data_IF_512774822951
#
_entry.id   IF_512774822951
#
_cell.length_a   1.000
_cell.length_b   1.000
_cell.length_c   1.000
_cell.angle_alpha   90.00
_cell.angle_beta   90.00
_cell.angle_gamma   90.00
#
_symmetry.space_group_name_H-M   'P 1'
#
loop_
_entity.id
_entity.type
_entity.pdbx_description
1 polymer ?
#
# COMPACT_ATOMS: atom_id res chain seq x y z
N UNK A 1 -2.97 8.64 -14.07
CA UNK A 1 -2.22 7.88 -12.47
C UNK A 1 -1.33 7.21 -13.14
N UNK A 2 -1.34 5.94 -14.03
CA UNK A 2 -0.60 4.92 -13.99
C UNK A 2 0.87 5.45 -14.10
N UNK A 3 2.32 4.89 -13.64
CA UNK A 3 3.78 5.45 -13.51
C UNK A 3 3.92 4.80 -14.63
N UNK A 4 4.59 5.22 -15.74
CA UNK A 4 5.47 4.78 -16.66
C UNK A 4 7.14 4.64 -16.53
N UNK A 5 7.86 5.96 -15.70
CA UNK A 5 8.72 6.28 -15.81
C UNK A 5 9.09 6.21 -14.25
N UNK A 6 9.65 5.11 -13.64
CA UNK A 6 8.97 5.06 -11.71
C UNK A 6 10.82 6.33 -11.37
N UNK A 7 10.94 6.85 -12.55
CA UNK A 7 12.55 7.64 -11.97
C UNK A 7 12.68 8.79 -11.91
N UNK A 8 11.25 9.56 -12.25
CA UNK A 8 10.68 10.86 -12.50
C UNK A 8 9.60 11.19 -12.19
N UNK A 9 9.04 12.03 -11.38
CA UNK A 9 8.10 13.00 -10.71
C UNK A 9 6.86 12.14 -11.93
N UNK A 10 5.29 12.26 -11.31
CA UNK A 10 4.49 11.78 -12.22
C UNK A 10 4.58 12.65 -13.73
N UNK A 11 4.25 12.27 -14.55
CA UNK A 11 3.89 12.61 -16.01
C UNK A 11 2.27 12.14 -16.56
N UNK A 12 1.92 13.24 -17.19
CA UNK A 12 0.87 12.52 -18.15
C UNK A 12 0.73 11.78 -19.26
N UNK A 13 0.73 10.50 -19.50
CA UNK A 13 0.38 9.79 -20.86
C UNK A 13 -0.58 9.77 -21.24
N UNK A 14 -0.03 9.84 -22.94
CA UNK A 14 -1.63 9.68 -23.75
C UNK A 14 -1.64 7.88 -24.13
N UNK A 15 -2.80 7.54 -23.12
CA UNK A 15 -3.23 6.10 -23.16
C UNK A 15 -3.35 5.68 -24.87
N UNK A 16 -3.02 4.43 -24.72
CA UNK A 16 -3.20 3.50 -26.55
C UNK A 16 -4.05 3.21 -26.32
N UNK A 17 -4.58 2.58 -26.80
CA UNK A 17 -6.56 1.52 -27.09
C UNK A 17 -5.93 0.40 -25.95
N UNK A 18 -4.87 -0.25 -26.28
CA UNK A 18 -4.62 -1.39 -25.30
C UNK A 18 -4.83 -1.14 -23.88
N UNK A 19 -3.90 -0.30 -23.77
CA UNK A 19 -4.07 0.57 -22.22
C UNK A 19 -5.29 1.21 -21.55
N UNK A 20 -6.11 1.46 -22.17
CA UNK A 20 -7.78 1.65 -21.92
C UNK A 20 -8.22 0.68 -21.76
N UNK A 21 -8.57 -0.13 -22.76
CA UNK A 21 -8.66 -1.49 -22.81
C UNK A 21 -8.61 -2.29 -21.25
N UNK A 22 -7.45 -2.31 -21.25
CA UNK A 22 -7.32 -2.98 -20.48
C UNK A 22 -7.60 -2.20 -18.47
N UNK A 23 -7.24 -1.25 -18.16
CA UNK A 23 -8.01 -0.27 -17.18
C UNK A 23 -9.38 -0.41 -17.05
N UNK A 24 -10.33 -0.52 -18.63
CA UNK A 24 -11.55 -1.20 -18.90
C UNK A 24 -11.69 -2.20 -18.02
N UNK A 25 -10.90 -2.92 -18.26
CA UNK A 25 -11.30 -4.62 -17.70
C UNK A 25 -11.19 -4.86 -16.64
N UNK A 26 -10.25 -4.04 -16.19
CA UNK A 26 -9.73 -4.21 -14.31
C UNK A 26 -10.38 -3.65 -13.74
N UNK A 27 -11.14 -2.53 -14.03
CA UNK A 27 -12.78 -1.75 -13.86
C UNK A 27 -13.90 -3.37 -13.21
N UNK A 28 -13.84 -4.12 -14.73
CA UNK A 28 -14.75 -4.67 -14.80
C UNK A 28 -14.71 -6.10 -13.36
N UNK A 29 -13.55 -6.70 -13.70
CA UNK A 29 -12.61 -7.53 -13.13
C UNK A 29 -10.90 -7.30 -12.42
N UNK A 30 -11.25 -6.84 -11.20
CA UNK A 30 -10.34 -6.56 -10.17
C UNK A 30 -9.03 -7.57 -10.38
N UNK A 31 -9.60 -8.99 -10.38
CA UNK A 31 -8.40 -9.89 -10.12
C UNK A 31 -7.85 -10.02 -11.50
N UNK A 32 -7.95 -9.27 -12.27
CA UNK A 32 -6.94 -9.49 -13.62
C UNK A 32 -5.76 -8.00 -13.02
N UNK A 33 -5.75 -7.86 -11.61
CA UNK A 33 -4.53 -6.88 -11.46
C UNK A 33 -3.54 -8.34 -10.96
N UNK A 34 -3.88 -9.47 -10.33
CA UNK A 34 -3.10 -10.46 -10.39
C UNK A 34 -2.41 -11.27 -11.07
N UNK A 35 -2.47 -10.86 -12.59
CA UNK A 35 -2.21 -11.09 -14.04
C UNK A 35 -1.15 -10.51 -14.43
N UNK A 36 -0.52 -9.24 -13.53
CA UNK A 36 0.60 -8.20 -13.49
C UNK A 36 1.56 -8.61 -12.88
N UNK A 37 2.57 -7.90 -13.39
CA UNK A 37 4.48 -8.17 -12.37
C UNK A 37 4.32 -7.75 -11.41
N UNK A 38 4.27 -8.80 -10.42
CA UNK A 38 4.69 -8.36 -9.23
C UNK A 38 6.00 -8.02 -8.79
N UNK A 39 6.21 -7.27 -7.78
CA UNK A 39 7.58 -6.47 -7.36
C UNK A 39 8.86 -7.81 -7.38
N UNK A 40 8.15 -8.90 -6.84
CA UNK A 40 9.25 -10.18 -6.34
C UNK A 40 9.52 -10.88 -7.87
N UNK A 41 8.74 -10.39 -8.40
CA UNK A 41 8.45 -11.26 -10.25
C UNK A 41 9.24 -10.64 -11.41
N UNK A 42 9.49 -8.87 -10.89
CA UNK A 42 9.79 -7.96 -11.88
C UNK A 42 11.23 -8.23 -12.41
N UNK A 43 11.53 -8.56 -13.69
CA UNK A 43 13.15 -8.13 -13.85
C UNK A 43 14.11 -6.34 -13.72
N UNK A 44 12.67 -5.98 -14.06
CA UNK A 44 13.16 -4.42 -14.35
C UNK A 44 12.05 -3.82 -13.19
N UNK A 45 12.05 -2.54 -12.37
CA UNK A 45 11.30 -1.77 -11.87
C UNK A 45 9.70 -0.93 -12.56
N UNK A 46 10.12 -1.02 -13.99
CA UNK A 46 9.52 -0.82 -14.89
C UNK A 46 8.20 -1.61 -15.31
N UNK A 47 8.85 -2.85 -15.00
CA UNK A 47 7.52 -3.83 -15.31
C UNK A 47 6.45 -4.11 -14.66
N UNK A 48 6.40 -3.51 -13.48
CA UNK A 48 6.04 -3.24 -12.29
C UNK A 48 4.87 -2.12 -12.29
N UNK A 49 2.90 -2.97 -12.62
CA UNK A 49 1.96 -1.92 -12.87
C UNK A 49 1.76 -0.78 -11.27
N UNK A 50 2.33 0.23 -11.05
CA UNK A 50 2.16 1.25 -10.01
C UNK A 50 1.60 1.84 -10.85
N UNK A 51 0.90 2.62 -9.68
CA UNK A 51 0.02 3.78 -9.91
C UNK A 51 0.57 5.03 -8.79
N UNK A 52 0.59 6.43 -9.68
CA UNK A 52 0.72 7.67 -8.61
C UNK A 52 -0.83 7.80 -7.60
N UNK A 53 -0.43 7.69 -6.11
CA UNK A 53 -1.28 7.64 -5.25
C UNK A 53 -1.76 9.06 -5.40
N UNK A 54 -1.11 10.04 -5.36
CA UNK A 54 -1.88 11.71 -5.49
C UNK A 54 -2.40 11.95 -6.52
N UNK A 55 -2.16 11.08 -7.52
CA UNK A 55 -3.07 11.29 -8.96
C UNK A 55 -4.31 10.33 -9.27
N UNK A 56 -4.16 9.57 -8.52
CA UNK A 56 -5.66 8.43 -8.44
C UNK A 56 -6.22 9.93 -7.23
N UNK A 57 -5.65 9.99 -6.20
CA UNK A 57 -6.55 10.61 -5.28
C UNK A 57 -7.20 12.06 -5.60
N UNK A 58 -6.62 12.61 -6.65
CA UNK A 58 -7.21 13.89 -7.28
C UNK A 58 -8.09 13.32 -8.16
N UNK A 59 -8.07 12.46 -8.77
CA UNK A 59 -8.93 12.02 -9.48
C UNK A 59 -10.18 11.63 -8.81
N UNK A 60 -10.01 10.81 -7.66
CA UNK A 60 -11.47 10.39 -6.84
C UNK A 60 -11.95 11.89 -6.37
N UNK A 61 -11.17 12.40 -5.65
CA UNK A 61 -11.49 13.71 -5.02
C UNK A 61 -12.25 14.51 -6.01
N UNK A 62 -12.27 14.79 -7.10
CA UNK A 62 -12.96 15.28 -8.09
C UNK A 62 -14.61 14.94 -8.14
N UNK A 63 -14.37 13.06 -8.57
CA UNK A 63 -15.48 12.76 -8.44
C UNK A 63 -16.76 12.65 -6.98
N UNK A 64 -16.04 12.63 -6.18
CA UNK A 64 -16.81 12.74 -4.89
C UNK A 64 -17.63 14.15 -4.97
N UNK A 65 -16.62 15.02 -4.79
CA UNK A 65 -16.72 16.62 -3.68
C UNK A 65 -18.14 16.98 -5.19
N UNK A 66 -18.42 16.60 -6.47
CA UNK A 66 -19.48 16.48 -7.48
C UNK A 66 -20.78 15.88 -7.23
N UNK A 67 -20.74 14.92 -6.06
CA UNK A 67 -21.37 13.89 -5.05
C UNK A 67 -21.66 13.99 -4.09
N UNK A 68 -20.73 14.58 -3.22
CA UNK A 68 -20.95 14.93 -1.65
C UNK A 68 -20.24 16.10 -1.30
N UNK A 69 -20.94 17.23 -1.10
CA UNK A 69 -19.79 18.48 -0.94
C UNK A 69 -19.63 18.93 0.42
N UNK A 70 -20.42 17.41 1.39
CA UNK A 70 -20.07 17.81 2.54
C UNK A 70 -18.70 17.49 3.29
N UNK A 71 -17.66 18.43 3.56
CA UNK A 71 -16.37 18.09 4.46
C UNK A 71 -16.06 17.43 5.39
N UNK A 72 -17.51 17.51 5.95
CA UNK A 72 -17.66 16.50 7.16
C UNK A 72 -17.56 14.87 7.13
N UNK A 73 -17.29 14.71 5.72
CA UNK A 73 -17.79 12.64 5.70
C UNK A 73 -16.10 12.67 5.26
N UNK A 74 -15.56 11.36 5.87
CA UNK A 74 -14.42 10.76 5.77
C UNK A 74 -14.84 9.93 4.38
N UNK A 75 -13.95 9.70 3.30
CA UNK A 75 -14.56 8.96 2.20
C UNK A 75 -13.06 7.96 2.63
N UNK A 76 -13.07 6.83 2.30
CA UNK A 76 -12.12 5.88 2.14
C UNK A 76 -12.23 4.91 1.16
N UNK A 77 -11.01 4.73 -0.01
CA UNK A 77 -11.55 4.30 -0.82
C UNK A 77 -10.56 2.77 -0.58
N UNK A 78 -10.67 1.12 -0.88
CA UNK A 78 -10.17 0.37 -1.11
C UNK A 78 -10.05 0.26 -2.70
N UNK A 79 -8.45 -0.13 -2.69
CA UNK A 79 -8.16 -0.94 -4.01
C UNK A 79 -6.86 -1.67 -4.01
N UNK A 80 -7.06 -2.72 -5.17
CA UNK A 80 -5.79 -3.39 -5.24
C UNK A 80 -4.88 -3.25 -6.25
N UNK A 81 -4.78 -1.81 -6.79
CA UNK A 81 -3.57 -1.15 -7.52
C UNK A 81 -2.18 -0.79 -6.42
N UNK A 82 -1.19 -1.16 -6.88
CA UNK A 82 -0.26 -0.68 -6.00
C UNK A 82 -0.03 0.39 -6.09
N UNK A 83 -0.24 1.54 -4.91
CA UNK A 83 -0.03 2.93 -4.85
C UNK A 83 1.25 3.33 -4.18
N UNK A 84 1.70 4.21 -5.07
CA UNK A 84 2.83 4.84 -4.51
C UNK A 84 3.00 6.66 -4.80
N UNK A 85 4.05 7.31 -4.16
CA UNK A 85 4.40 8.22 -3.61
C UNK A 85 5.60 8.46 -4.12
N UNK A 86 5.94 9.25 -5.03
CA UNK A 86 7.62 10.29 -5.50
C UNK A 86 8.10 11.02 -4.28
N UNK A 87 9.44 10.33 -4.46
CA UNK A 87 10.15 10.87 -2.96
C UNK A 87 11.42 11.74 -3.78
N UNK A 88 11.34 12.96 -3.81
CA UNK A 88 12.28 13.75 -4.32
C UNK A 88 13.93 14.14 -3.83
N UNK A 89 14.11 13.25 -2.30
CA UNK A 89 15.31 12.87 -2.08
C UNK A 89 15.84 11.71 -2.22
N UNK A 90 15.38 10.70 -2.76
CA UNK A 90 15.67 9.87 -3.75
C UNK A 90 15.62 9.23 -4.76
N UNK A 91 14.67 10.26 -5.83
CA UNK A 91 14.28 10.23 -6.75
C UNK A 91 13.93 8.82 -7.65
N UNK A 92 13.21 8.41 -6.58
CA UNK A 92 12.03 7.03 -6.85
C UNK A 92 10.75 7.02 -6.58
N UNK A 93 9.81 6.52 -6.76
CA UNK A 93 8.69 5.91 -6.18
C UNK A 93 8.55 4.83 -4.66
N UNK A 94 8.74 5.41 -3.97
CA UNK A 94 7.65 4.24 -2.76
C UNK A 94 6.33 4.28 -2.75
N UNK A 95 6.01 2.21 -2.40
CA UNK A 95 4.90 2.22 -2.56
C UNK A 95 4.32 2.18 -1.07
N UNK A 96 3.20 3.00 -1.27
CA UNK A 96 2.22 3.29 -0.24
C UNK A 96 1.39 2.00 0.40
N UNK A 97 0.75 1.46 1.19
CA UNK A 97 -0.39 0.81 1.97
C UNK A 97 -1.58 1.83 2.21
N UNK A 98 -1.33 2.63 2.34
CA UNK A 98 -1.99 4.47 2.74
C UNK A 98 -1.80 5.48 2.30
N UNK A 99 -2.71 5.98 1.59
CA UNK A 99 -2.96 7.52 1.89
C UNK A 99 -3.54 8.53 2.23
N UNK A 100 -2.73 8.64 3.38
CA UNK A 100 -3.77 9.90 4.42
C UNK A 100 -4.62 11.03 4.02
N UNK A 101 -5.32 11.10 3.96
CA UNK A 101 -6.24 12.16 3.07
C UNK A 101 -7.78 11.72 3.03
N UNK A 102 -8.60 12.89 2.54
CA UNK A 102 -9.77 13.03 2.25
C UNK A 102 -10.11 12.64 0.55
N UNK A 103 -10.43 12.36 -0.36
CA UNK A 103 -10.11 10.49 0.45
C UNK A 103 -9.33 9.63 0.88
N UNK A 104 -9.33 9.01 1.84
CA UNK A 104 -8.35 8.29 2.14
C UNK A 104 -8.17 7.17 0.80
N UNK A 105 -7.00 6.49 0.43
CA UNK A 105 -6.60 5.55 -0.14
C UNK A 105 -5.85 4.35 0.28
N UNK A 106 -6.75 3.76 0.20
CA UNK A 106 -5.99 2.37 1.21
C UNK A 106 -5.17 0.97 -0.06
N UNK A 107 -4.54 0.68 -0.44
CA UNK A 107 -3.90 -0.12 -1.07
C UNK A 107 -3.40 -1.85 -0.54
N UNK A 108 -4.33 -2.71 -1.17
CA UNK A 108 -3.79 -4.13 -0.28
C UNK A 108 -2.97 -4.43 -0.57
N UNK A 109 -2.27 -4.50 -2.32
CA UNK A 109 -1.03 -4.70 -2.96
C UNK A 109 -0.12 -3.77 -2.19
N UNK A 110 -0.63 -2.69 -1.81
CA UNK A 110 0.57 -1.54 -0.98
C UNK A 110 0.73 -2.45 0.29
N UNK A 111 -0.14 -2.97 0.86
CA UNK A 111 0.27 -3.78 2.71
C UNK A 111 1.73 -4.97 2.20
N UNK A 112 1.39 -5.78 1.06
CA UNK A 112 2.17 -6.64 0.71
C UNK A 112 3.67 -6.19 0.41
N UNK A 113 3.03 -5.08 -0.79
CA UNK A 113 4.70 -5.17 -1.19
C UNK A 113 5.26 -3.39 -0.96
N UNK A 114 4.98 -2.68 -0.32
CA UNK A 114 5.49 -1.44 0.22
C UNK A 114 6.28 -1.43 1.15
N UNK A 115 5.73 -2.66 2.50
CA UNK A 115 6.86 -2.68 3.24
C UNK A 115 7.71 -3.91 3.03
N UNK A 116 9.35 -3.50 3.28
CA UNK A 116 10.10 -4.51 3.36
C UNK A 116 10.27 -6.10 3.76
N UNK A 117 10.19 -6.59 3.46
CA UNK A 117 10.52 -7.99 3.33
C UNK A 117 11.96 -8.45 4.30
N UNK A 118 12.05 -9.37 5.05
CA UNK A 118 13.39 -9.64 6.04
C UNK A 118 14.23 -9.24 5.06
N UNK A 119 15.40 -8.76 5.80
CA UNK A 119 16.55 -8.79 4.76
C UNK A 119 16.90 -10.69 3.99
N UNK A 120 17.62 -11.27 4.94
CA UNK A 120 17.78 -12.59 4.75
C UNK A 120 16.83 -13.20 3.72
N UNK A 121 15.92 -12.66 3.51
CA UNK A 121 14.68 -13.07 2.99
C UNK A 121 15.80 -12.92 1.15
N UNK A 122 16.31 -11.61 1.13
CA UNK A 122 16.44 -11.46 -0.54
C UNK A 122 17.57 -11.91 -0.52
N UNK A 123 18.79 -11.94 0.58
CA UNK A 123 19.96 -13.00 0.53
C UNK A 123 19.62 -14.36 0.03
N UNK A 124 18.77 -14.71 0.59
CA UNK A 124 18.45 -16.49 0.24
C UNK A 124 17.94 -16.51 -1.72
N UNK A 125 17.20 -15.39 -1.99
CA UNK A 125 16.35 -15.22 -3.42
C UNK A 125 17.50 -14.99 -4.08
N UNK A 126 18.83 -14.08 -3.96
CA UNK A 126 19.54 -13.91 -4.60
C UNK A 126 20.52 -15.28 -5.11
N UNK A 127 21.01 -15.74 -3.43
CA UNK A 127 21.83 -17.57 -4.03
C UNK A 127 21.26 -18.40 -4.72
N UNK A 128 19.58 -18.45 -4.57
CA UNK A 128 18.54 -19.18 -5.91
C UNK A 128 18.83 -19.11 -6.91
N UNK A 129 18.78 -17.80 -7.12
CA UNK A 129 18.82 -16.82 -8.58
C UNK A 129 20.36 -17.44 -9.19
N UNK A 130 20.70 -17.00 -8.42
CA UNK A 130 22.47 -16.88 -8.96
C UNK A 130 22.95 -18.63 -9.00
N UNK A 131 22.24 -19.95 -8.46
CA UNK A 131 22.27 -21.10 -8.78
C UNK A 131 21.26 -21.78 -10.30
N UNK A 132 20.62 -20.56 -10.46
CA UNK A 132 19.55 -21.24 -11.54
C UNK A 132 18.24 -21.63 -10.87
N UNK A 133 18.27 -21.46 -9.66
CA UNK A 133 16.88 -22.74 -8.76
C UNK A 133 15.77 -21.50 -8.81
N UNK A 134 14.79 -21.94 -8.37
CA UNK A 134 13.44 -21.84 -8.26
C UNK A 134 13.33 -21.28 -6.96
N UNK A 135 12.76 -19.97 -7.10
CA UNK A 135 12.66 -19.34 -5.10
C UNK A 135 11.60 -19.49 -4.64
N UNK A 136 10.36 -20.49 -5.17
CA UNK A 136 9.53 -20.98 -4.28
C UNK A 136 9.93 -21.61 -2.76
N UNK A 137 10.86 -22.46 -3.27
CA UNK A 137 11.57 -23.17 -1.93
C UNK A 137 11.91 -22.16 -0.99
N UNK A 138 12.93 -21.01 -1.11
CA UNK A 138 12.82 -20.11 -0.51
C UNK A 138 11.99 -19.35 0.00
N UNK A 139 10.78 -19.07 -0.51
CA UNK A 139 9.49 -18.48 0.39
C UNK A 139 8.92 -19.53 1.28
N UNK A 140 8.81 -20.50 0.91
CA UNK A 140 8.51 -21.47 1.87
C UNK A 140 9.27 -21.58 3.15
N UNK A 141 10.43 -21.26 3.45
CA UNK A 141 11.13 -21.44 4.32
C UNK A 141 10.65 -20.00 5.58
N UNK A 142 9.90 -18.97 4.76
CA UNK A 142 10.05 -17.61 5.63
C UNK A 142 8.61 -17.83 5.43
N UNK A 143 7.60 -18.83 5.80
CA UNK A 143 6.18 -18.57 5.62
C UNK A 143 5.52 -18.32 6.89
N UNK A 144 4.45 -17.29 7.04
CA UNK A 144 4.46 -16.62 8.42
C UNK A 144 5.49 -15.37 8.24
N UNK A 145 6.53 -14.83 8.20
CA UNK A 145 6.99 -13.96 8.41
C UNK A 145 6.65 -12.20 7.50
N UNK A 146 6.77 -12.38 6.37
CA UNK A 146 5.78 -11.28 5.89
C UNK A 146 4.04 -11.92 4.97
N UNK A 147 3.40 -10.85 4.70
CA UNK A 147 2.58 -11.27 3.82
C UNK A 147 2.31 -11.69 2.87
N UNK A 148 1.92 -12.61 1.82
CA UNK A 148 1.59 -12.75 0.46
C UNK A 148 -0.04 -12.43 0.13
N UNK A 149 -0.11 -12.32 -1.80
CA UNK A 149 -1.29 -12.45 -2.12
C UNK A 149 -2.49 -12.89 -1.36
N UNK A 150 -3.73 -13.08 -1.61
CA UNK A 150 -4.35 -13.78 -0.66
C UNK A 150 -4.56 -13.87 1.15
N UNK A 151 -3.47 -13.71 1.88
CA UNK A 151 -2.91 -13.98 2.89
C UNK A 151 -4.31 -13.60 4.02
N UNK A 152 -4.45 -14.71 4.40
CA UNK A 152 -6.17 -14.57 5.95
C UNK A 152 -5.83 -13.43 6.55
N UNK A 153 -4.72 -12.69 6.74
CA UNK A 153 -4.17 -11.34 7.88
C UNK A 153 -4.41 -10.30 7.18
N UNK A 154 -4.46 -9.85 6.01
CA UNK A 154 -4.63 -8.75 4.88
C UNK A 154 -6.17 -8.28 5.93
N UNK A 155 -7.50 -8.53 5.71
CA UNK A 155 -8.07 -7.96 6.47
C UNK A 155 -7.83 -7.55 7.45
N UNK A 156 -6.99 -8.16 8.77
CA UNK A 156 -7.05 -7.38 10.07
C UNK A 156 -5.91 -6.02 10.09
N UNK A 157 -5.52 -6.52 9.12
CA UNK A 157 -4.17 -5.19 8.66
C UNK A 157 -5.24 -4.00 8.05
N UNK A 158 -6.09 -4.60 7.22
CA UNK A 158 -6.93 -3.50 6.35
C UNK A 158 -7.17 -2.52 7.50
N UNK A 159 -8.25 -3.31 8.51
CA UNK A 159 -8.48 -2.56 9.70
C UNK A 159 -7.79 -1.42 10.84
N UNK A 160 -6.37 -1.79 10.35
CA UNK A 160 -5.60 -1.08 11.02
C UNK A 160 -4.86 0.02 9.79
N UNK A 161 -4.76 -0.03 9.04
CA UNK A 161 -4.60 0.85 7.81
C UNK A 161 -6.29 2.37 7.78
N UNK A 162 -6.83 1.56 8.04
CA UNK A 162 -8.38 1.96 8.38
C UNK A 162 -8.62 3.00 9.49
N UNK A 163 -7.85 2.71 10.68
CA UNK A 163 -7.39 3.09 11.87
C UNK A 163 -6.65 4.81 11.52
N UNK A 164 -5.79 3.56 10.58
CA UNK A 164 -4.57 5.35 10.25
C UNK A 164 -5.10 6.17 9.89
N UNK A 165 -6.15 5.95 8.64
CA UNK A 165 -6.84 7.19 8.01
C UNK A 165 -7.78 7.50 8.96
N UNK A 166 -8.57 7.33 10.05
CA UNK A 166 -9.13 8.27 10.42
C UNK A 166 -8.80 9.14 11.52
N UNK A 167 -7.46 8.35 12.10
CA UNK A 167 -7.06 9.19 12.87
C UNK A 167 -6.11 10.49 12.16
N UNK A 168 -5.81 9.88 10.96
CA UNK A 168 -5.32 11.33 10.33
C UNK A 168 -6.45 12.56 9.77
N UNK A 169 -7.27 11.78 9.65
CA UNK A 169 -8.87 12.71 8.91
C UNK A 169 -8.85 13.64 10.75
N UNK A 170 -9.13 12.78 11.96
CA UNK A 170 -9.34 13.88 12.91
C UNK A 170 -8.42 14.64 13.84
N UNK A 171 -7.16 14.30 13.30
CA UNK A 171 -5.96 14.95 14.16
C UNK A 171 -5.02 15.45 13.29
N UNK A 172 -5.15 15.42 12.21
CA UNK A 172 -3.85 15.75 10.95
C UNK A 172 -2.79 14.98 11.43
N UNK A 173 -2.51 14.10 12.59
CA UNK A 173 -1.38 13.29 12.73
C UNK A 173 -1.48 11.79 11.84
N UNK A 174 -0.62 11.59 11.17
CA UNK A 174 -0.21 10.79 10.01
C UNK A 174 -0.08 9.12 10.80
N UNK A 175 1.05 9.17 11.29
CA UNK A 175 1.59 7.97 11.91
C UNK A 175 1.99 7.85 13.24
N UNK A 176 2.22 6.82 14.01
CA UNK A 176 3.22 6.57 15.39
C UNK A 176 4.01 5.83 15.03
N UNK A 177 5.44 6.58 15.27
CA UNK A 177 7.00 5.66 15.30
C UNK A 177 6.67 4.67 16.34
N UNK A 178 5.85 4.34 17.47
CA UNK A 178 5.69 3.41 18.89
C UNK A 178 5.84 1.83 17.74
N UNK A 179 6.29 1.23 17.93
CA UNK A 179 6.08 -0.98 17.17
C UNK A 179 4.96 -1.08 18.04
N UNK A 180 4.83 -0.96 19.32
CA UNK A 180 4.16 -1.07 20.06
C UNK A 180 2.23 -0.76 19.77
N UNK A 181 2.26 0.27 18.99
CA UNK A 181 1.18 1.28 18.15
C UNK A 181 0.25 0.55 17.01
N UNK A 182 -0.70 0.58 17.34
CA UNK A 182 -1.70 -0.30 15.88
C UNK A 182 -1.03 0.96 14.75
N UNK A 183 -0.83 2.31 15.00
CA UNK A 183 -0.79 3.19 14.14
C UNK A 183 0.79 3.56 13.89
N UNK A 184 1.22 2.52 13.51
CA UNK A 184 2.83 2.22 13.60
C UNK A 184 3.35 2.36 11.97
N UNK A 185 4.46 3.91 11.78
CA UNK A 185 4.52 4.04 10.37
C UNK A 185 5.71 2.61 10.11
N UNK A 186 5.14 1.37 9.75
CA UNK A 186 5.76 0.07 9.31
C UNK A 186 6.43 -0.17 8.26
N UNK A 187 7.64 0.42 8.05
CA UNK A 187 8.27 0.12 6.81
C UNK A 187 8.84 -1.40 6.68
N UNK A 188 8.70 -1.96 7.39
CA UNK A 188 9.23 -3.90 7.00
C UNK A 188 8.21 -4.14 7.91
N UNK A 189 7.84 -5.60 7.20
CA UNK A 189 6.82 -6.62 6.90
C UNK A 189 6.74 -6.87 8.30
N UNK A 190 7.99 -7.36 9.21
CA UNK A 190 8.14 -8.03 10.65
C UNK A 190 7.26 -6.58 11.95
N UNK A 191 7.62 -5.08 11.33
CA UNK A 191 6.78 -4.14 12.28
C UNK A 191 5.77 -4.21 12.17
N UNK A 192 4.93 -4.21 10.44
CA UNK A 192 3.68 -4.32 10.28
C UNK A 192 2.99 -5.48 11.11
N UNK A 193 3.69 -6.54 10.94
CA UNK A 193 2.50 -8.13 11.59
C UNK A 193 3.14 -7.57 12.80
N UNK A 194 4.13 -6.93 13.61
CA UNK A 194 3.79 -7.24 15.04
C UNK A 194 3.21 -5.99 15.39
N UNK A 195 2.88 -5.07 14.87
CA UNK A 195 2.19 -3.71 15.49
C UNK A 195 0.30 -4.20 15.05
N UNK A 196 0.24 -4.66 13.94
CA UNK A 196 -1.21 -5.18 13.51
C UNK A 196 -1.97 -6.31 14.03
N UNK A 197 -0.73 -7.48 14.69
CA UNK A 197 -1.35 -8.81 14.76
C UNK A 197 -1.01 -9.28 15.98
N UNK A 198 0.28 -8.57 16.39
CA UNK A 198 1.05 -9.32 17.70
C UNK A 198 0.21 -8.43 18.94
N UNK A 199 0.63 -6.95 18.29
CA UNK A 199 -0.09 -5.87 19.11
C UNK A 199 -1.79 -5.60 18.96
N UNK A 200 -1.80 -4.95 18.09
CA UNK A 200 -3.07 -5.38 17.64
C UNK A 200 -4.14 -3.57 18.75
N UNK A 201 -3.04 -2.74 18.84
CA UNK A 201 -3.64 -2.10 20.07
C UNK A 201 -2.97 -0.77 19.99
N UNK A 202 -3.89 0.19 20.30
CA UNK A 202 -3.28 1.74 20.15
C UNK A 202 -2.32 2.18 21.88
N UNK A 203 -1.71 2.80 21.33
CA UNK A 203 -0.85 3.02 22.65
C UNK A 203 -1.16 4.07 23.62
N UNK A 204 -1.15 4.68 24.68
CA UNK A 204 -1.49 5.16 25.87
C UNK A 204 -1.66 6.41 25.12
N UNK A 205 -0.84 7.32 23.89
CA UNK A 205 -0.68 8.61 23.43
C UNK A 205 -2.41 8.36 22.51
N UNK A 206 -2.91 7.51 21.85
CA UNK A 206 -3.49 7.51 20.76
C UNK A 206 -4.76 6.90 21.52
N UNK A 207 -4.54 5.76 22.53
CA UNK A 207 -5.95 5.84 23.07
C UNK A 207 -6.78 6.56 24.13
N UNK A 208 -5.58 7.49 24.84
CA UNK A 208 -6.18 8.58 25.65
C UNK A 208 -6.50 9.64 24.38
N UNK A 209 -6.34 9.89 23.20
CA UNK A 209 -7.00 10.57 21.75
C UNK A 209 -8.31 9.76 21.87
N UNK A 210 -8.51 9.18 21.35
CA UNK A 210 -9.73 8.09 20.96
C UNK A 210 -10.97 8.02 22.39
N UNK A 211 -10.46 8.48 23.72
CA UNK A 211 -11.31 8.46 24.29
C UNK A 211 -11.43 9.81 24.84
N UNK A 212 -10.60 10.88 24.35
CA UNK A 212 -11.77 12.30 24.59
C UNK A 212 -12.36 12.54 23.21
N UNK A 213 -12.77 11.76 22.21
CA UNK A 213 -13.76 12.07 21.31
C UNK A 213 -14.59 11.43 21.58
N UNK A 214 -15.33 10.37 22.53
CA UNK A 214 -16.01 9.90 22.77
C UNK A 214 -16.61 10.33 24.23
N UNK A 215 -16.63 12.13 24.80
CA UNK A 215 -16.96 12.61 25.73
C UNK A 215 -17.72 13.70 25.37
#
# INVERSE_FOLDING_TARGET
CRIFDPKMPFKEHLPNKQEIDFEKSVCEDTKLMEKTTMVENAERIEDVMMYDGFEIQNIIYDIITENDSDSNNLHIVFTNKLTCTYDITDNRYHGRAVICSNPAIISTAGMIEAPARPREYYFDVMKCKMQGLDIQNVKKNYNGEFLDYHDKRLSKIAEGYLLQAIFYYMTGDTFCDSLDCRLNNAHWQKDLLYSQLKIGKLCNKHQALLDKLHL
#
